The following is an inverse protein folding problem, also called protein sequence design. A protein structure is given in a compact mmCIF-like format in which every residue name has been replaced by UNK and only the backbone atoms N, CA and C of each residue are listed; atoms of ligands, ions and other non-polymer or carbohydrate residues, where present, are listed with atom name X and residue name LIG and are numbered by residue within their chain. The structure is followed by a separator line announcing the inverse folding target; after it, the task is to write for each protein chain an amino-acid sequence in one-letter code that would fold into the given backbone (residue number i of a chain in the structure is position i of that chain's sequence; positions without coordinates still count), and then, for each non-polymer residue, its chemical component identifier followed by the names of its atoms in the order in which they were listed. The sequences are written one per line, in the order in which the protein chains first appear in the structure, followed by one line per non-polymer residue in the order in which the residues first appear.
data_IF_975668422658
#
_entry.id   IF_975668422658
#
_cell.length_a   1.000
_cell.length_b   1.000
_cell.length_c   1.000
_cell.angle_alpha   90.00
_cell.angle_beta   90.00
_cell.angle_gamma   90.00
#
_symmetry.space_group_name_H-M   'P 1'
#
loop_
_entity.id
_entity.type
_entity.pdbx_description
1 polymer ?
#
# COMPACT_ATOMS: atom_id res chain seq x y z
N UNK A 1 10.60 12.90 7.78
CA UNK A 1 11.16 11.29 7.95
C UNK A 1 11.91 11.27 8.25
N UNK A 2 11.32 10.12 9.50
CA UNK A 2 12.09 9.34 10.52
C UNK A 2 13.41 8.52 9.81
N UNK A 3 14.53 8.85 9.99
CA UNK A 3 16.17 8.20 9.87
C UNK A 3 16.53 7.10 10.82
N UNK A 4 15.78 6.86 12.00
CA UNK A 4 15.87 5.72 13.04
C UNK A 4 17.34 6.19 13.74
N UNK A 5 18.25 5.56 13.63
CA UNK A 5 19.89 5.05 14.29
C UNK A 5 20.74 6.37 13.47
N UNK A 6 19.70 7.30 12.48
CA UNK A 6 20.75 8.37 11.70
C UNK A 6 20.31 9.82 12.22
N UNK A 7 19.12 9.62 13.31
CA UNK A 7 18.70 11.08 13.90
C UNK A 7 19.60 11.27 14.66
N UNK A 8 20.11 12.72 14.56
CA UNK A 8 20.22 13.62 15.99
C UNK A 8 19.86 13.13 16.99
N UNK A 9 18.35 13.09 17.08
CA UNK A 9 17.97 12.98 18.54
C UNK A 9 17.12 11.93 18.88
N UNK A 10 18.26 10.78 18.11
CA UNK A 10 17.79 9.39 18.23
C UNK A 10 17.77 9.43 19.82
N UNK A 11 18.97 9.32 20.34
CA UNK A 11 18.77 9.21 22.13
C UNK A 11 17.74 9.96 23.22
N UNK A 12 17.44 10.89 22.57
CA UNK A 12 16.01 11.58 23.39
C UNK A 12 15.03 11.29 22.51
N UNK A 13 14.93 10.57 21.43
CA UNK A 13 13.28 10.27 21.07
C UNK A 13 12.30 9.73 22.09
N UNK A 14 11.24 10.04 22.23
CA UNK A 14 10.54 8.89 23.36
C UNK A 14 9.75 8.35 22.45
N UNK A 15 10.11 7.86 21.00
CA UNK A 15 9.51 6.36 20.46
C UNK A 15 10.37 5.46 20.41
N UNK A 16 11.37 5.89 20.77
CA UNK A 16 12.68 4.88 20.97
C UNK A 16 12.95 4.48 22.19
N UNK A 17 12.70 5.94 23.13
CA UNK A 17 12.96 5.48 24.85
C UNK A 17 11.94 4.81 25.02
N UNK A 18 10.23 4.88 24.60
CA UNK A 18 9.30 3.92 24.96
C UNK A 18 9.30 2.09 24.28
N UNK A 19 10.25 2.12 23.47
CA UNK A 19 10.55 0.82 22.42
C UNK A 19 10.95 -0.10 23.13
N UNK A 20 12.21 0.60 23.90
CA UNK A 20 13.43 0.59 24.67
C UNK A 20 12.84 -0.27 25.71
N UNK A 21 12.27 0.79 26.38
CA UNK A 21 11.36 0.43 28.05
C UNK A 21 10.20 -1.01 27.84
N UNK A 22 9.29 -1.22 26.96
CA UNK A 22 8.76 -1.86 26.06
C UNK A 22 9.59 -3.71 26.32
N UNK A 23 10.68 -3.86 25.46
CA UNK A 23 11.38 -4.77 25.74
C UNK A 23 11.65 -5.18 27.11
N UNK A 24 11.91 -4.45 27.97
CA UNK A 24 12.66 -4.93 29.23
C UNK A 24 11.14 -4.73 30.10
N UNK A 25 10.32 -4.52 29.62
CA UNK A 25 8.88 -4.37 30.54
C UNK A 25 7.85 -5.85 31.02
N UNK A 26 7.82 -6.76 32.26
CA UNK A 26 7.39 -7.98 32.61
C UNK A 26 5.31 -7.48 31.85
N UNK A 27 4.99 -6.56 32.23
CA UNK A 27 3.71 -5.84 30.95
C UNK A 27 3.73 -5.22 30.43
N UNK A 28 3.12 -5.28 29.49
CA UNK A 28 2.53 -4.05 28.34
C UNK A 28 1.48 -3.76 28.24
N UNK A 29 1.04 -2.43 28.37
CA UNK A 29 -0.24 -2.03 27.90
C UNK A 29 -0.31 -1.59 26.39
N UNK A 30 -1.07 -1.63 25.77
CA UNK A 30 -0.78 -1.72 23.94
C UNK A 30 -2.45 -1.06 23.90
N UNK A 31 -2.77 -0.49 22.40
CA UNK A 31 -4.15 -0.58 22.27
C UNK A 31 -4.13 -1.66 21.22
N UNK A 32 -5.19 -1.47 20.67
CA UNK A 32 -5.51 -3.23 19.10
C UNK A 32 -4.72 -2.55 18.17
N UNK A 33 -4.73 -1.45 17.71
CA UNK A 33 -3.96 -0.64 16.58
C UNK A 33 -2.43 -1.26 16.37
N UNK A 34 -1.75 -1.15 17.83
CA UNK A 34 -0.23 -1.33 17.53
C UNK A 34 -0.35 -2.51 17.54
N UNK A 35 -0.88 -3.69 18.36
CA UNK A 35 -0.85 -4.89 18.26
C UNK A 35 -1.10 -5.16 16.80
N UNK A 36 -1.96 -5.11 16.01
CA UNK A 36 -1.93 -5.18 14.51
C UNK A 36 -0.89 -5.01 13.99
N UNK A 37 -0.59 -3.64 13.92
CA UNK A 37 0.45 -2.96 13.21
C UNK A 37 1.84 -3.52 13.39
N UNK A 38 1.98 -3.99 14.83
CA UNK A 38 3.19 -4.34 14.91
C UNK A 38 3.15 -6.16 14.55
N UNK A 39 2.00 -6.86 14.40
CA UNK A 39 1.99 -8.17 13.47
C UNK A 39 2.02 -7.67 12.21
N UNK A 40 1.76 -6.81 11.49
CA UNK A 40 1.80 -7.14 10.21
C UNK A 40 2.77 -6.43 9.59
N UNK A 41 3.52 -5.66 10.57
CA UNK A 41 5.05 -5.59 10.39
C UNK A 41 6.32 -6.39 10.99
N UNK A 42 6.19 -7.56 11.13
CA UNK A 42 6.90 -9.03 11.69
C UNK A 42 7.27 -8.57 12.73
N UNK A 43 6.53 -8.12 14.15
CA UNK A 43 6.64 -8.30 15.05
C UNK A 43 8.17 -7.51 15.76
N UNK A 44 8.20 -6.78 15.31
CA UNK A 44 9.49 -5.66 15.84
C UNK A 44 9.35 -4.59 17.10
N UNK A 45 8.28 -4.52 17.63
CA UNK A 45 8.00 -3.79 18.86
C UNK A 45 7.75 -4.36 19.86
N UNK A 46 6.68 -5.39 20.19
CA UNK A 46 6.15 -6.42 21.09
C UNK A 46 6.87 -7.12 21.30
N UNK A 47 7.05 -8.28 22.21
CA UNK A 47 7.65 -9.63 22.27
C UNK A 47 6.53 -10.88 20.88
N UNK A 48 7.32 -11.44 20.95
CA UNK A 48 6.46 -12.71 19.88
C UNK A 48 5.70 -13.34 20.50
N UNK A 49 5.06 -13.31 19.65
CA UNK A 49 3.29 -14.50 20.19
C UNK A 49 3.73 -15.66 21.25
N UNK A 50 4.60 -16.33 20.76
CA UNK A 50 5.23 -17.78 21.83
C UNK A 50 5.47 -17.36 22.73
N UNK A 51 6.29 -16.02 23.09
CA UNK A 51 6.79 -15.14 24.33
C UNK A 51 5.96 -14.78 25.40
N UNK A 52 4.55 -14.66 25.06
CA UNK A 52 3.78 -13.86 25.92
C UNK A 52 2.27 -14.00 26.01
N UNK A 53 1.80 -14.11 27.23
CA UNK A 53 0.54 -13.99 27.04
C UNK A 53 -0.65 -12.84 26.22
N UNK A 54 -1.21 -12.66 25.68
CA UNK A 54 -2.37 -11.63 25.48
C UNK A 54 -3.53 -11.57 26.03
N UNK A 55 -3.80 -10.38 26.99
CA UNK A 55 -5.05 -10.25 27.58
C UNK A 55 -5.70 -9.15 26.33
N UNK A 56 -7.25 -9.20 25.94
CA UNK A 56 -7.57 -8.19 24.85
C UNK A 56 -8.80 -7.98 25.96
N UNK A 57 -8.77 -6.95 26.42
CA UNK A 57 -9.91 -6.32 26.64
C UNK A 57 -10.82 -5.65 25.45
N UNK A 58 -12.11 -5.65 25.37
CA UNK A 58 -13.06 -5.12 24.91
C UNK A 58 -13.12 -5.84 23.67
N UNK A 59 -12.95 -7.16 23.98
CA UNK A 59 -12.35 -8.30 22.62
C UNK A 59 -13.56 -8.29 21.41
N UNK A 60 -14.62 -7.52 21.44
CA UNK A 60 -15.77 -7.70 20.77
C UNK A 60 -15.41 -6.37 19.79
N UNK A 61 -14.56 -5.63 19.72
CA UNK A 61 -13.99 -4.80 18.79
C UNK A 61 -12.54 -5.54 17.91
N UNK A 62 -11.50 -6.37 18.33
CA UNK A 62 -10.64 -6.65 18.15
C UNK A 62 -11.23 -7.45 16.47
N UNK A 63 -11.85 -7.78 16.49
CA UNK A 63 -12.07 -8.58 14.80
C UNK A 63 -12.46 -7.29 13.65
N UNK A 64 -13.45 -6.75 14.15
CA UNK A 64 -13.51 -5.41 13.20
C UNK A 64 -12.07 -4.60 13.09
N UNK A 65 -11.43 -4.38 13.97
CA UNK A 65 -9.93 -3.78 13.85
C UNK A 65 -9.19 -4.43 12.82
N UNK A 66 -9.54 -5.66 13.54
CA UNK A 66 -8.20 -7.06 12.37
C UNK A 66 -8.39 -7.04 10.92
N UNK A 67 -10.04 -6.91 10.58
CA UNK A 67 -10.21 -6.95 9.56
C UNK A 67 -10.19 -5.59 8.98
N UNK A 68 -9.94 -4.38 9.70
CA UNK A 68 -9.74 -3.28 8.89
C UNK A 68 -7.78 -3.03 8.47
N UNK A 69 -7.26 -3.49 9.56
CA UNK A 69 -5.85 -3.84 9.47
C UNK A 69 -5.18 -4.22 8.34
N UNK A 70 -5.77 -5.73 8.04
CA UNK A 70 -5.44 -6.85 7.27
C UNK A 70 -5.95 -6.70 5.96
N UNK A 71 -7.49 -5.47 5.68
CA UNK A 71 -7.72 -4.95 4.99
C UNK A 71 -6.78 -4.35 3.66
N UNK A 72 -6.61 -4.41 2.67
CA UNK A 72 -6.66 -3.62 1.42
C UNK A 72 -7.43 -2.93 0.38
N UNK A 73 -6.88 -1.45 0.67
CA UNK A 73 -8.53 -1.00 0.15
C UNK A 73 -7.69 -0.26 -1.60
N UNK A 74 -7.89 -0.78 -2.58
CA UNK A 74 -7.66 0.05 -3.66
C UNK A 74 -8.76 0.80 -4.64
N UNK A 75 -8.08 1.78 -4.89
CA UNK A 75 -9.19 3.21 -5.35
C UNK A 75 -9.18 3.59 -6.62
N UNK A 76 -10.16 3.06 -7.61
CA UNK A 76 -9.58 3.23 -8.98
C UNK A 76 -9.69 4.85 -9.64
N UNK A 77 -10.47 5.49 -8.69
CA UNK A 77 -10.08 6.99 -8.88
C UNK A 77 -8.93 7.22 -8.62
N UNK A 78 -8.07 6.53 -7.23
CA UNK A 78 -6.55 7.37 -6.94
C UNK A 78 -5.88 6.62 -8.15
N UNK A 79 -5.92 5.15 -8.94
CA UNK A 79 -5.46 4.90 -9.85
C UNK A 79 -5.08 5.38 -10.85
N UNK A 80 -6.37 5.95 -11.09
CA UNK A 80 -6.86 6.90 -12.98
C UNK A 80 -5.85 8.53 -13.02
N UNK A 81 -5.80 8.59 -11.28
CA UNK A 81 -5.38 10.08 -11.14
C UNK A 81 -3.98 9.50 -11.29
N UNK A 82 -3.34 8.31 -10.29
CA UNK A 82 -1.89 8.64 -10.58
C UNK A 82 -1.13 8.26 -11.66
N UNK A 83 -2.17 7.39 -12.46
CA UNK A 83 -1.83 7.14 -13.74
C UNK A 83 -1.25 8.36 -14.95
N UNK A 84 -2.53 9.48 -14.79
CA UNK A 84 -2.23 10.76 -15.44
C UNK A 84 -1.28 11.48 -15.48
N UNK A 85 -1.05 11.62 -13.86
CA UNK A 85 -0.07 12.35 -13.31
C UNK A 85 1.53 11.80 -13.69
N UNK A 86 1.57 11.00 -13.71
CA UNK A 86 2.70 9.66 -13.82
C UNK A 86 3.25 10.23 -15.63
N UNK A 87 2.30 10.12 -16.06
CA UNK A 87 2.19 10.45 -17.78
C UNK A 87 2.48 11.75 -18.03
N UNK A 88 1.97 12.84 -17.17
CA UNK A 88 2.41 14.43 -17.34
C UNK A 88 3.76 14.26 -16.57
N UNK A 89 4.48 13.78 -15.85
CA UNK A 89 5.71 13.93 -15.53
C UNK A 89 6.58 13.24 -16.74
N UNK A 90 6.04 11.76 -17.31
CA UNK A 90 7.36 11.38 -18.45
C UNK A 90 6.79 12.48 -19.60
N UNK A 91 5.82 12.95 -19.95
CA UNK A 91 5.96 13.72 -20.88
C UNK A 91 7.12 14.71 -20.39
N UNK A 92 6.56 15.75 -19.57
CA UNK A 92 7.96 16.70 -19.17
C UNK A 92 9.44 16.25 -19.17
N UNK A 93 9.41 15.77 -18.51
CA UNK A 93 10.74 14.81 -18.53
C UNK A 93 11.31 14.85 -20.08
N UNK A 94 10.50 14.09 -21.03
CA UNK A 94 10.83 13.73 -22.34
C UNK A 94 11.68 14.55 -22.92
N UNK A 95 10.49 15.73 -22.75
CA UNK A 95 10.47 17.36 -23.79
C UNK A 95 11.76 18.16 -23.04
N UNK A 96 12.45 17.76 -22.04
CA UNK A 96 13.33 18.50 -20.89
C UNK A 96 14.76 17.85 -21.77
N UNK A 97 14.81 16.18 -21.57
CA UNK A 97 15.78 15.64 -22.19
C UNK A 97 15.87 14.98 -23.47
N UNK A 98 15.42 15.77 -24.25
CA UNK A 98 14.95 15.70 -25.35
C UNK A 98 14.76 13.96 -26.36
N UNK A 99 14.35 13.37 -25.21
CA UNK A 99 14.31 11.62 -25.42
C UNK A 99 12.84 11.59 -26.47
N UNK A 100 12.65 10.26 -26.76
CA UNK A 100 11.10 10.09 -27.03
C UNK A 100 10.16 9.38 -25.60
N UNK A 101 9.45 10.04 -25.34
CA UNK A 101 8.12 9.70 -24.52
C UNK A 101 7.56 8.10 -24.80
N UNK A 102 7.85 6.98 -23.59
CA UNK A 102 7.23 5.62 -23.68
C UNK A 102 5.71 5.75 -24.19
N UNK A 103 5.16 4.90 -24.81
CA UNK A 103 3.66 4.87 -24.95
C UNK A 103 2.60 4.57 -23.30
N UNK A 104 2.31 5.89 -23.75
CA UNK A 104 0.85 6.13 -22.59
C UNK A 104 -0.23 4.85 -22.35
N UNK A 105 0.04 4.62 -21.15
CA UNK A 105 -1.09 3.49 -20.68
C UNK A 105 -2.10 3.84 -20.01
N UNK A 106 -2.77 5.28 -20.16
CA UNK A 106 -3.91 5.94 -19.53
C UNK A 106 -5.21 5.04 -20.00
N UNK A 107 -5.47 4.88 -21.08
CA UNK A 107 -6.68 4.32 -21.84
C UNK A 107 -6.69 2.83 -22.11
N UNK A 108 -6.04 2.17 -21.30
CA UNK A 108 -5.08 0.92 -20.83
C UNK A 108 -5.64 0.59 -19.29
N UNK A 109 -5.30 1.69 -18.81
CA UNK A 109 -5.85 1.26 -17.33
C UNK A 109 -7.15 2.09 -17.09
N UNK A 110 -7.83 2.73 -18.01
CA UNK A 110 -8.96 3.50 -18.01
C UNK A 110 -10.43 2.35 -18.32
N UNK A 111 -10.00 1.49 -19.33
CA UNK A 111 -10.61 0.44 -19.89
C UNK A 111 -10.53 -0.66 -18.96
N UNK A 112 -9.22 -1.18 -18.54
CA UNK A 112 -9.26 -2.30 -17.78
C UNK A 112 -9.75 -2.05 -16.68
N UNK A 113 -10.45 -0.66 -15.96
CA UNK A 113 -11.00 -0.28 -14.45
C UNK A 113 -12.10 -0.20 -14.74
N UNK A 114 -12.76 0.21 -16.09
CA UNK A 114 -14.23 0.08 -16.29
C UNK A 114 -14.71 -1.33 -16.75
N UNK A 115 -14.13 -2.22 -17.37
CA UNK A 115 -14.64 -3.57 -17.01
C UNK A 115 -14.10 -4.46 -15.54
N UNK A 116 -13.45 -3.98 -15.18
CA UNK A 116 -13.53 -4.18 -13.50
C UNK A 116 -14.58 -4.09 -12.95
N UNK A 117 -14.89 -2.54 -12.84
CA UNK A 117 -16.09 -1.71 -12.20
C UNK A 117 -17.89 -2.81 -12.62
N UNK A 118 -17.30 -3.05 -14.22
CA UNK A 118 -19.04 -3.89 -14.88
C UNK A 118 -19.04 -4.71 -13.99
N UNK A 119 -17.85 -5.53 -14.32
CA UNK A 119 -17.84 -6.78 -13.31
C UNK A 119 -18.67 -6.92 -11.85
N UNK A 120 -17.93 -6.25 -11.37
CA UNK A 120 -17.89 -6.02 -9.79
C UNK A 120 -19.72 -5.38 -9.47
N UNK A 121 -19.97 -4.38 -10.04
CA UNK A 121 -21.86 -4.00 -9.92
C UNK A 121 -22.83 -4.92 -10.59
N UNK A 122 -22.31 -5.98 -11.16
CA UNK A 122 -22.75 -7.10 -11.14
C UNK A 122 -23.55 -8.12 -10.44
N UNK A 123 -22.81 -7.93 -9.18
CA UNK A 123 -22.93 -8.70 -7.86
C UNK A 123 -24.36 -8.05 -6.91
N UNK A 124 -24.87 -8.88 -6.22
CA UNK A 124 -25.79 -8.25 -5.42
C UNK A 124 -24.72 -7.69 -4.62
N UNK A 125 -25.06 -6.01 -3.56
CA UNK A 125 -24.81 -5.70 -2.42
C UNK A 125 -25.89 -5.41 -1.67
N UNK A 126 -25.20 -5.97 -0.23
CA UNK A 126 -25.92 -5.47 1.08
C UNK A 126 -25.14 -4.38 1.72
N UNK A 127 -26.23 -3.72 1.63
CA UNK A 127 -25.63 -2.23 2.24
C UNK A 127 -24.18 -0.90 1.84
N UNK A 128 -24.52 -1.54 -0.02
CA UNK A 128 -23.32 -1.11 -0.53
C UNK A 128 -21.93 -1.94 -0.65
N UNK A 129 -21.46 -3.05 0.23
CA UNK A 129 -20.57 -4.18 0.52
C UNK A 129 -21.14 -4.83 -0.37
N UNK A 130 -20.28 -6.01 -1.10
CA UNK A 130 -20.54 -7.21 -1.65
C UNK A 130 -19.16 -8.37 -0.75
N UNK A 131 -19.73 -9.00 -0.25
CA UNK A 131 -19.33 -9.90 1.14
C UNK A 131 -18.71 -11.50 -0.43
N UNK A 132 -17.24 -11.75 -0.41
CA UNK A 132 -17.29 -13.05 -0.79
C UNK A 132 -17.33 -14.34 -0.15
N UNK A 133 -18.37 -15.12 -0.48
CA UNK A 133 -18.57 -16.12 -0.22
C UNK A 133 -16.85 -17.04 0.21
N UNK A 134 -16.91 -18.41 1.49
CA UNK A 134 -15.39 -18.73 1.31
C UNK A 134 -15.12 -19.59 -0.07
N UNK A 135 -15.58 -19.67 -0.55
CA UNK A 135 -15.40 -19.96 -2.24
C UNK A 135 -14.11 -19.28 -3.15
N UNK A 136 -14.39 -18.23 -2.27
CA UNK A 136 -13.29 -16.87 -3.12
C UNK A 136 -14.40 -15.90 -3.98
N UNK A 137 -13.19 -15.56 -4.59
CA UNK A 137 -13.57 -14.11 -5.51
C UNK A 137 -13.74 -14.89 -6.82
N UNK A 138 -14.98 -14.58 -7.68
CA UNK A 138 -15.01 -15.01 -8.89
C UNK A 138 -13.31 -14.88 -9.66
N UNK A 139 -13.63 -16.20 -10.45
CA UNK A 139 -12.06 -16.35 -11.44
C UNK A 139 -12.33 -14.88 -12.73
N UNK A 140 -13.15 -14.37 -13.22
CA UNK A 140 -13.29 -13.22 -13.60
C UNK A 140 -12.89 -12.16 -13.25
N UNK A 141 -13.15 -11.61 -11.99
CA UNK A 141 -12.54 -10.47 -10.89
C UNK A 141 -10.94 -10.88 -11.09
N UNK A 142 -10.52 -11.92 -10.54
CA UNK A 142 -9.18 -11.97 -10.32
C UNK A 142 -8.24 -12.19 -11.49
N UNK A 143 -9.00 -12.49 -12.62
CA UNK A 143 -8.19 -12.28 -13.90
C UNK A 143 -8.30 -11.00 -14.79
N UNK A 144 -9.25 -10.24 -14.28
CA UNK A 144 -9.66 -8.87 -14.94
C UNK A 144 -8.31 -7.84 -14.01
N UNK A 145 -8.01 -8.27 -12.73
CA UNK A 145 -7.19 -7.67 -11.64
C UNK A 145 -5.71 -7.67 -11.93
N UNK A 146 -5.73 -9.05 -12.32
CA UNK A 146 -4.73 -9.56 -13.06
C UNK A 146 -3.80 -8.82 -14.22
N UNK A 147 -4.93 -8.47 -15.34
CA UNK A 147 -4.10 -7.85 -15.79
C UNK A 147 -4.87 -6.37 -15.77
N UNK A 148 -4.86 -5.62 -15.03
CA UNK A 148 -5.03 -4.15 -14.56
C UNK A 148 -3.79 -4.56 -13.76
N UNK A 149 -3.09 -5.25 -12.87
CA UNK A 149 -1.87 -5.12 -12.54
C UNK A 149 -0.61 -5.48 -13.29
N UNK A 150 -0.91 -5.81 -14.35
CA UNK A 150 -0.11 -6.59 -15.88
C UNK A 150 0.23 -4.44 -16.71
N UNK A 151 -0.87 -4.30 -16.94
CA UNK A 151 -0.89 -2.81 -16.90
C UNK A 151 0.17 -1.38 -16.69
N UNK A 152 -0.46 -1.37 -15.38
CA UNK A 152 0.29 -0.98 -14.70
C UNK A 152 1.51 -1.07 -13.85
N UNK A 153 2.22 -2.43 -13.45
CA UNK A 153 3.60 -3.00 -13.58
C UNK A 153 4.58 -2.05 -15.09
N UNK A 154 3.52 -2.31 -16.01
CA UNK A 154 4.24 -1.90 -17.40
C UNK A 154 4.60 0.03 -17.57
N UNK A 155 3.71 0.17 -17.09
CA UNK A 155 3.63 2.05 -16.90
C UNK A 155 4.62 2.54 -15.64
N UNK A 156 3.84 1.76 -14.94
CA UNK A 156 5.44 2.14 -13.30
C UNK A 156 6.67 1.59 -14.07
N UNK A 157 7.35 0.65 -14.71
CA UNK A 157 8.64 0.53 -15.39
C UNK A 157 8.57 1.82 -16.36
N UNK A 158 8.24 1.91 -16.91
CA UNK A 158 8.11 2.96 -17.95
C UNK A 158 8.14 4.94 -17.04
N UNK A 159 7.81 5.02 -15.92
CA UNK A 159 7.88 5.61 -15.06
C UNK A 159 9.71 6.01 -14.26
N UNK A 160 10.32 4.30 -13.81
CA UNK A 160 11.36 4.57 -13.46
C UNK A 160 12.18 4.47 -14.21
N UNK A 161 12.00 3.96 -15.60
CA UNK A 161 13.46 4.52 -16.51
C UNK A 161 13.40 5.57 -16.70
N UNK A 162 12.29 6.70 -16.89
CA UNK A 162 12.67 8.35 -16.97
C UNK A 162 12.97 8.71 -15.91
N UNK A 163 12.82 8.39 -14.73
CA UNK A 163 13.37 9.11 -13.48
C UNK A 163 15.10 8.90 -13.76
N UNK A 164 15.66 7.75 -13.94
CA UNK A 164 16.45 7.12 -14.07
C UNK A 164 17.43 8.02 -14.98
N UNK A 165 16.82 8.05 -16.46
CA UNK A 165 17.12 9.17 -17.43
C UNK A 165 17.35 10.99 -16.94
N UNK A 166 16.18 11.49 -16.10
CA UNK A 166 16.09 12.99 -15.15
C UNK A 166 17.77 12.92 -14.44
N UNK A 167 17.76 11.73 -13.39
CA UNK A 167 18.85 11.78 -12.53
C UNK A 167 20.15 11.81 -13.12
N UNK A 168 20.78 10.99 -14.55
CA UNK A 168 21.43 11.02 -15.43
C UNK A 168 21.57 12.44 -15.83
N UNK A 169 20.40 12.80 -16.81
CA UNK A 169 20.73 14.32 -17.44
C UNK A 169 21.30 15.55 -15.88
N UNK A 170 20.69 15.54 -14.87
CA UNK A 170 20.78 16.04 -13.74
C UNK A 170 22.52 15.90 -13.55
N UNK A 171 22.55 15.06 -13.58
CA UNK A 171 24.56 14.78 -13.38
C UNK A 171 25.24 15.01 -14.66
N UNK A 172 24.90 15.73 -15.41
CA UNK A 172 25.58 15.85 -16.82
C UNK A 172 25.38 17.48 -16.90
N UNK A 173 24.54 18.22 -16.47
CA UNK A 173 24.60 19.62 -16.73
C UNK A 173 24.33 20.00 -14.88
#
# INVERSE_FOLDING_TARGET
TCTAKSCEFYNDCAFFKARKKASQADVIIANHDLVLADIINGNNILPEVNDCIFVIDEAHHFSQKALSHFSINASTEFMKTSIRQSQNAIDQISKITNQQAPESHIVQVDEAIEELIEVITNFEYLDDVYLFDISGVSSDVVNLGKNLLTILNTAFGNFLDQKDNWQNYCKRN
#
